data_IF_280001898012
#
_entry.id   IF_280001898012
#
_cell.length_a   1.000
_cell.length_b   1.000
_cell.length_c   1.000
_cell.angle_alpha   90.00
_cell.angle_beta   90.00
_cell.angle_gamma   90.00
#
_symmetry.space_group_name_H-M   'P 1'
#
loop_
_entity.id
_entity.type
_entity.pdbx_description
1 polymer ?
#
# COMPACT_ATOMS: atom_id res chain seq x y z
N UNK A 1 -30.03 -9.41 0.38
CA UNK A 1 -28.22 -9.46 0.21
C UNK A 1 -27.41 -8.34 0.68
N UNK A 2 -26.66 -8.58 1.30
CA UNK A 2 -25.70 -7.64 2.25
C UNK A 2 -23.89 -8.06 2.10
N UNK A 3 -23.55 -7.33 0.59
CA UNK A 3 -21.98 -7.44 0.20
C UNK A 3 -21.27 -6.61 1.34
N UNK A 4 -20.34 -7.57 1.82
CA UNK A 4 -19.50 -6.98 2.37
C UNK A 4 -18.33 -6.47 2.00
N UNK A 5 -16.90 -5.35 2.54
CA UNK A 5 -15.85 -5.32 2.14
C UNK A 5 -14.64 -6.66 2.89
N UNK A 6 -14.86 -6.35 4.47
CA UNK A 6 -14.13 -7.27 5.10
C UNK A 6 -14.97 -7.68 6.18
N UNK A 7 -14.43 -9.09 6.64
CA UNK A 7 -15.17 -9.77 7.82
C UNK A 7 -15.09 -9.11 9.05
N UNK A 8 -16.62 -9.50 9.70
CA UNK A 8 -16.21 -8.75 11.12
C UNK A 8 -16.92 -7.56 11.35
N UNK A 9 -17.95 -7.15 10.27
CA UNK A 9 -17.92 -5.73 10.34
C UNK A 9 -18.70 -5.43 11.19
N UNK A 10 -19.08 -6.06 12.36
CA UNK A 10 -20.07 -6.06 13.02
C UNK A 10 -21.63 -5.75 12.93
N UNK A 11 -22.22 -5.71 11.60
CA UNK A 11 -23.41 -6.09 10.97
C UNK A 11 -24.39 -6.80 11.49
N UNK A 12 -25.62 -6.45 11.76
CA UNK A 12 -26.98 -7.42 12.43
C UNK A 12 -27.36 -7.43 11.43
N UNK A 13 -27.75 -8.43 10.53
CA UNK A 13 -28.14 -8.88 9.68
C UNK A 13 -30.19 -8.97 9.72
N UNK A 14 -30.73 -9.05 9.19
CA UNK A 14 -32.25 -9.04 9.43
C UNK A 14 -32.27 -10.87 9.33
N UNK A 15 -32.72 -11.51 10.22
CA UNK A 15 -33.18 -12.64 9.74
C UNK A 15 -33.57 -13.41 8.29
N UNK A 16 -32.82 -14.29 7.35
CA UNK A 16 -32.98 -14.35 6.26
C UNK A 16 -32.18 -13.34 5.21
N UNK A 17 -31.51 -12.41 5.75
CA UNK A 17 -30.74 -11.79 4.89
C UNK A 17 -29.36 -13.02 4.55
N UNK A 18 -29.15 -12.67 2.97
CA UNK A 18 -27.66 -13.10 2.68
C UNK A 18 -25.84 -12.62 3.31
N UNK A 19 -25.56 -12.82 4.11
CA UNK A 19 -24.07 -11.82 4.32
C UNK A 19 -22.98 -12.47 3.16
N UNK A 20 -22.45 -11.78 1.99
CA UNK A 20 -21.25 -11.93 1.38
C UNK A 20 -20.56 -11.43 1.69
N UNK A 21 -19.03 -11.61 2.04
CA UNK A 21 -17.90 -10.90 1.80
C UNK A 21 -16.89 -10.58 0.25
N UNK A 22 -17.79 -9.86 -0.77
CA UNK A 22 -17.47 -9.46 -1.86
C UNK A 22 -16.19 -9.05 -2.22
N UNK A 23 -15.79 -8.07 -1.29
CA UNK A 23 -14.43 -6.88 -1.11
C UNK A 23 -14.88 -5.86 -1.95
N UNK A 24 -13.91 -4.84 -2.55
CA UNK A 24 -14.33 -3.82 -2.87
C UNK A 24 -13.81 -3.89 -4.43
N UNK A 25 -14.61 -3.03 -5.06
CA UNK A 25 -14.23 -3.52 -6.56
C UNK A 25 -12.17 -2.45 -7.19
N UNK A 26 -12.10 -2.99 -7.65
CA UNK A 26 -10.57 -2.22 -7.78
C UNK A 26 -10.72 -1.41 -8.93
N UNK A 27 -9.83 -0.33 -8.88
CA UNK A 27 -9.77 0.43 -9.82
C UNK A 27 -8.96 -0.41 -10.90
N UNK A 28 -9.53 0.36 -12.33
CA UNK A 28 -9.00 -0.07 -13.77
C UNK A 28 -7.83 -0.88 -13.37
N UNK A 29 -6.90 0.35 -13.60
CA UNK A 29 -5.48 -0.12 -13.55
C UNK A 29 -4.79 -0.71 -12.44
N UNK A 30 -5.74 -1.22 -11.34
CA UNK A 30 -4.90 -2.05 -10.45
C UNK A 30 -6.05 -3.51 -11.10
N UNK A 31 -6.99 -3.76 -10.84
CA UNK A 31 -7.33 -4.83 -11.86
C UNK A 31 -6.21 -5.39 -13.13
N UNK A 32 -5.71 -4.47 -13.96
CA UNK A 32 -5.12 -4.88 -14.75
C UNK A 32 -3.74 -5.17 -13.93
N UNK A 33 -3.15 -4.31 -13.56
CA UNK A 33 -1.98 -4.62 -12.70
C UNK A 33 -1.96 -6.63 -11.60
N UNK A 34 -3.21 -6.49 -11.35
CA UNK A 34 -3.31 -8.44 -10.69
C UNK A 34 -2.78 -9.02 -11.98
N UNK A 35 -3.52 -9.32 -13.02
CA UNK A 35 -3.14 -10.10 -14.27
C UNK A 35 -2.11 -10.09 -14.57
N UNK A 36 -2.21 -8.88 -15.45
CA UNK A 36 -0.12 -8.57 -15.55
C UNK A 36 0.96 -9.14 -14.47
N UNK A 37 0.85 -8.76 -13.19
CA UNK A 37 1.32 -9.72 -12.28
C UNK A 37 1.37 -11.13 -12.31
N UNK A 38 0.21 -11.61 -12.34
CA UNK A 38 0.04 -12.95 -12.21
C UNK A 38 0.83 -13.56 -13.44
N UNK A 39 0.29 -13.04 -14.85
CA UNK A 39 1.46 -13.55 -15.77
C UNK A 39 3.08 -13.59 -15.69
N UNK A 40 3.49 -12.13 -15.47
CA UNK A 40 5.24 -11.80 -15.22
C UNK A 40 5.20 -10.90 -14.32
N UNK A 41 5.22 -11.32 -13.53
CA UNK A 41 5.90 -10.15 -12.02
C UNK A 41 7.18 -9.62 -12.57
N UNK A 42 8.47 -10.24 -12.68
CA UNK A 42 9.52 -9.41 -13.03
C UNK A 42 9.70 -8.54 -14.47
N UNK A 43 8.59 -9.26 -15.38
CA UNK A 43 9.08 -8.29 -16.46
C UNK A 43 7.79 -6.46 -16.19
N UNK A 44 6.55 -6.69 -15.69
CA UNK A 44 6.15 -5.76 -14.79
C UNK A 44 6.99 -4.54 -14.18
N UNK A 45 7.57 -5.42 -13.22
CA UNK A 45 8.59 -4.99 -12.59
C UNK A 45 9.58 -3.72 -13.17
N UNK A 46 10.54 -4.52 -13.83
CA UNK A 46 11.72 -3.93 -14.94
C UNK A 46 10.56 -2.72 -15.93
N UNK A 47 9.49 -2.84 -16.49
CA UNK A 47 8.85 -1.98 -16.98
C UNK A 47 8.43 -0.59 -16.26
N UNK A 48 7.86 -1.10 -15.09
CA UNK A 48 7.18 -0.11 -14.23
C UNK A 48 8.56 1.02 -14.02
N UNK A 49 9.81 -0.04 -13.19
CA UNK A 49 11.31 0.58 -13.12
C UNK A 49 11.87 1.87 -13.92
N UNK A 50 11.54 1.39 -15.36
CA UNK A 50 11.88 2.86 -16.48
C UNK A 50 11.20 3.20 -16.26
N UNK A 51 9.82 3.54 -15.86
CA UNK A 51 8.94 4.80 -15.78
C UNK A 51 9.04 5.31 -14.76
N UNK A 52 9.52 4.69 -13.53
CA UNK A 52 9.26 5.49 -12.45
C UNK A 52 11.23 6.44 -12.16
N UNK A 53 12.31 5.69 -12.90
CA UNK A 53 13.73 5.91 -12.53
C UNK A 53 13.89 5.12 -11.41
N UNK A 54 14.07 4.25 -11.01
CA UNK A 54 14.30 3.48 -10.29
C UNK A 54 15.36 1.90 -10.36
N UNK A 55 15.66 2.07 -9.75
CA UNK A 55 16.52 -0.05 -10.25
C UNK A 55 15.70 -1.33 -9.74
N UNK A 56 15.28 -2.10 -10.70
CA UNK A 56 14.38 -3.16 -10.63
C UNK A 56 14.55 -3.71 -9.73
N UNK A 57 16.17 -3.94 -9.16
CA UNK A 57 16.84 -5.18 -8.91
C UNK A 57 17.32 -4.89 -7.38
N UNK A 58 16.51 -3.51 -7.14
CA UNK A 58 17.19 -3.58 -5.52
C UNK A 58 15.84 -3.14 -4.63
N UNK A 59 15.69 -3.37 -3.48
CA UNK A 59 14.16 -3.39 -2.78
C UNK A 59 13.80 -2.12 -3.09
N UNK A 60 12.36 -2.23 -2.73
CA UNK A 60 11.25 -0.64 -2.97
C UNK A 60 10.83 -0.80 -1.67
N UNK A 61 10.32 0.59 -1.00
CA UNK A 61 9.80 1.31 0.09
C UNK A 61 8.62 2.01 -0.35
N UNK A 62 7.44 1.71 -1.25
CA UNK A 62 6.41 3.05 -1.12
C UNK A 62 6.09 3.31 0.48
N UNK A 63 6.17 4.84 0.45
CA UNK A 63 5.32 5.57 1.59
C UNK A 63 4.05 6.33 0.99
N UNK A 64 3.02 6.14 1.37
CA UNK A 64 2.04 7.01 1.11
C UNK A 64 0.88 7.33 1.88
N UNK A 65 0.36 8.65 2.21
CA UNK A 65 -0.58 8.85 3.03
C UNK A 65 -2.03 9.20 2.63
N UNK A 66 -1.83 8.68 1.39
CA UNK A 66 -3.13 9.18 0.60
C UNK A 66 -3.10 10.88 -0.26
N UNK A 67 -4.03 10.82 -0.87
CA UNK A 67 -3.69 12.40 -1.60
C UNK A 67 -3.07 13.65 -0.91
N UNK A 68 -4.05 13.34 0.12
CA UNK A 68 -3.72 14.63 1.04
C UNK A 68 -2.43 14.60 2.07
N UNK A 69 -1.60 13.40 2.17
CA UNK A 69 -0.51 12.97 2.70
C UNK A 69 -1.09 12.65 4.11
N UNK A 70 0.11 12.46 5.04
CA UNK A 70 -0.05 12.42 6.16
C UNK A 70 1.38 12.52 7.48
N UNK A 71 1.04 14.01 8.00
CA UNK A 71 2.28 14.77 8.28
C UNK A 71 2.98 14.14 9.53
N UNK A 72 2.52 12.59 9.98
CA UNK A 72 3.17 12.30 11.35
C UNK A 72 4.19 10.70 10.75
N UNK A 73 3.55 10.21 9.70
CA UNK A 73 3.57 9.01 8.46
C UNK A 73 4.87 9.91 7.67
N UNK A 74 5.18 11.05 7.35
CA UNK A 74 6.35 11.87 6.36
C UNK A 74 7.05 11.58 7.33
N UNK A 75 7.26 12.46 8.14
CA UNK A 75 7.82 13.12 9.19
C UNK A 75 8.48 11.43 10.05
N UNK A 76 8.17 10.81 9.99
CA UNK A 76 8.45 9.58 10.67
C UNK A 76 9.75 8.92 9.77
N UNK A 77 9.08 8.89 8.42
CA UNK A 77 9.82 8.13 7.03
C UNK A 77 11.13 9.27 7.02
N UNK A 78 11.09 10.20 6.61
CA UNK A 78 11.72 11.28 6.14
C UNK A 78 12.94 11.07 7.12
N UNK A 79 12.50 11.38 8.38
CA UNK A 79 13.86 11.72 9.58
C UNK A 79 14.31 10.14 9.43
N UNK A 80 13.96 8.74 8.86
CA UNK A 80 14.90 7.68 9.33
C UNK A 80 15.36 7.54 7.51
N UNK A 81 15.37 8.76 6.91
CA UNK A 81 16.04 8.35 5.48
C UNK A 81 17.69 7.56 5.23
N UNK A 82 18.35 7.68 6.37
CA UNK A 82 19.93 7.68 6.41
C UNK A 82 19.43 5.72 6.58
N UNK A 83 19.19 5.61 7.91
CA UNK A 83 18.40 3.79 7.94
C UNK A 83 17.98 3.13 7.01
N UNK A 84 16.93 3.61 5.94
CA UNK A 84 16.10 2.90 5.21
C UNK A 84 16.72 3.29 3.95
N UNK A 85 17.86 3.68 3.63
CA UNK A 85 18.41 3.89 2.25
C UNK A 85 19.45 2.83 2.15
N UNK A 86 20.21 2.72 3.25
CA UNK A 86 20.96 1.70 3.43
C UNK A 86 20.56 -0.09 2.87
N UNK A 87 19.21 -0.06 3.17
CA UNK A 87 18.34 -1.25 2.62
C UNK A 87 17.47 -1.42 1.40
N UNK A 88 17.34 0.27 1.26
CA UNK A 88 15.87 -0.09 -0.07
C UNK A 88 16.07 1.39 -0.71
N UNK A 89 15.47 1.49 -1.97
CA UNK A 89 15.16 2.88 -2.50
C UNK A 89 13.78 3.38 -2.08
N UNK A 90 13.66 4.20 -1.92
CA UNK A 90 12.18 5.02 -1.16
C UNK A 90 11.16 5.98 -2.51
N UNK A 91 10.49 5.51 -2.22
CA UNK A 91 8.97 6.00 -2.89
C UNK A 91 8.33 6.99 -2.17
N UNK A 92 8.62 8.36 -1.77
CA UNK A 92 7.41 8.95 -0.74
C UNK A 92 6.56 9.83 -1.43
N UNK A 93 4.94 9.39 -1.38
CA UNK A 93 4.02 10.30 -2.14
C UNK A 93 3.70 10.84 -0.52
N UNK A 94 4.51 12.31 -0.65
CA UNK A 94 3.84 13.34 0.86
C UNK A 94 2.49 13.93 1.00
N UNK A 95 1.74 13.67 0.01
CA UNK A 95 0.61 14.96 -0.21
C UNK A 95 0.61 16.06 -0.27
N UNK A 96 -0.36 16.55 -1.02
CA UNK A 96 -0.41 18.01 -1.21
C UNK A 96 -0.03 19.06 -0.35
N UNK A 97 1.09 19.65 -0.66
CA UNK A 97 1.76 20.82 0.07
C UNK A 97 2.85 20.57 1.22
N UNK A 98 3.22 19.17 1.02
CA UNK A 98 4.39 18.75 2.41
C UNK A 98 5.33 18.23 2.02
N UNK A 99 5.91 18.36 0.70
CA UNK A 99 7.07 17.92 0.22
C UNK A 99 8.22 18.51 0.22
N UNK A 100 7.57 20.01 0.56
CA UNK A 100 9.22 20.43 1.29
C UNK A 100 9.59 20.31 2.55
N UNK A 101 8.68 20.18 3.63
CA UNK A 101 9.02 19.72 4.76
C UNK A 101 9.74 18.09 4.90
N UNK A 102 9.50 17.29 3.72
CA UNK A 102 10.05 15.95 3.70
C UNK A 102 11.20 16.04 3.47
N UNK A 103 11.65 16.82 2.07
CA UNK A 103 13.23 17.29 1.76
C UNK A 103 13.71 17.58 2.40
N UNK A 104 13.23 18.29 3.55
CA UNK A 104 14.33 19.25 4.79
C UNK A 104 14.51 18.07 5.08
N UNK A 105 13.39 17.52 6.08
CA UNK A 105 13.98 16.24 7.00
C UNK A 105 14.63 14.98 6.20
N UNK A 106 14.66 14.60 4.83
CA UNK A 106 15.63 13.91 4.35
C UNK A 106 16.79 14.36 4.51
N UNK A 107 17.15 15.76 3.93
CA UNK A 107 18.45 16.22 3.80
C UNK A 107 18.74 16.32 4.76
N UNK A 108 18.23 16.97 6.42
CA UNK A 108 19.24 17.06 7.54
C UNK A 108 19.15 15.12 7.99
N UNK A 109 19.04 14.18 7.21
CA UNK A 109 19.22 12.49 7.94
C UNK A 109 19.96 12.31 6.72
N UNK A 110 20.13 12.44 5.75
CA UNK A 110 20.58 11.69 4.29
C UNK A 110 21.31 12.41 3.64
N UNK A 111 21.53 13.60 3.87
CA UNK A 111 22.16 14.87 2.61
C UNK A 111 21.39 15.18 1.45
N UNK A 112 21.27 16.00 0.84
CA UNK A 112 20.24 16.44 -0.35
C UNK A 112 20.32 15.54 -1.59
N UNK A 113 22.00 15.07 -1.64
CA UNK A 113 22.41 14.42 -2.88
C UNK A 113 21.41 13.30 -2.97
N UNK A 114 20.60 12.61 -2.06
CA UNK A 114 20.12 11.00 -2.04
C UNK A 114 18.70 11.43 -2.80
N UNK A 115 17.97 12.64 -2.81
CA UNK A 115 16.66 12.88 -3.32
C UNK A 115 16.66 13.45 -4.56
N UNK A 116 15.80 12.99 -5.24
CA UNK A 116 15.35 12.74 -6.26
C UNK A 116 13.77 12.98 -6.57
N UNK A 117 13.21 13.16 -7.98
CA UNK A 117 12.19 13.24 -8.69
C UNK A 117 11.59 11.91 -8.96
N UNK A 118 10.05 11.32 -9.28
CA UNK A 118 9.59 10.24 -10.01
C UNK A 118 9.75 10.58 -11.59
N UNK A 119 10.14 9.44 -12.59
CA UNK A 119 10.44 9.56 -13.51
C UNK A 119 11.46 9.07 -14.28
N UNK A 120 11.43 8.52 -15.71
CA UNK A 120 12.55 8.18 -16.12
C UNK A 120 13.77 8.85 -16.09
N UNK A 121 13.99 10.60 -16.03
CA UNK A 121 15.37 11.20 -15.88
C UNK A 121 15.75 10.88 -14.75
N UNK A 122 15.18 10.93 -13.79
CA UNK A 122 15.68 10.27 -11.95
C UNK A 122 16.52 9.28 -12.13
N UNK A 123 16.48 8.28 -12.88
CA UNK A 123 17.35 6.89 -13.01
C UNK A 123 18.60 7.44 -12.47
N UNK A 124 19.63 6.96 -11.65
CA UNK A 124 20.90 6.59 -10.76
C UNK A 124 21.35 8.07 -10.66
N UNK A 125 20.22 9.01 -10.34
CA UNK A 125 20.11 10.27 -9.69
C UNK A 125 20.41 10.62 -7.93
N UNK A 126 19.30 9.63 -7.55
CA UNK A 126 19.13 9.35 -6.13
C UNK A 126 18.48 8.59 -6.23
N UNK A 127 18.40 7.76 -4.59
CA UNK A 127 17.46 6.58 -3.86
C UNK A 127 16.24 7.11 -3.44
N UNK A 128 16.15 8.55 -3.01
CA UNK A 128 14.45 9.14 -2.19
C UNK A 128 14.14 9.78 -3.09
N UNK A 129 13.21 9.02 -3.94
CA UNK A 129 12.50 9.45 -4.84
C UNK A 129 11.23 10.27 -4.00
N UNK A 130 11.19 11.50 -4.50
CA UNK A 130 9.50 12.26 -4.04
C UNK A 130 8.93 12.90 -4.87
N UNK A 131 7.29 12.67 -4.80
CA UNK A 131 6.47 13.47 -5.06
C UNK A 131 5.23 14.09 -4.27
N UNK A 132 4.48 14.79 -4.67
CA UNK A 132 3.29 15.15 -3.60
C UNK A 132 1.98 14.03 -4.40
N UNK A 133 2.01 13.70 -5.42
CA UNK A 133 0.92 12.75 -5.76
C UNK A 133 1.42 11.62 -6.81
N UNK A 134 1.06 10.88 -7.08
CA UNK A 134 1.76 9.68 -8.16
C UNK A 134 -0.03 9.31 -8.74
N UNK A 135 -0.29 9.63 -10.12
CA UNK A 135 -1.33 9.49 -10.60
C UNK A 135 -1.42 7.91 -11.69
N UNK A 136 0.07 7.23 -11.93
CA UNK A 136 0.20 6.02 -11.60
C UNK A 136 1.07 5.00 -10.50
N UNK A 137 -0.16 5.39 -9.58
CA UNK A 137 0.54 4.77 -8.59
C UNK A 137 0.34 3.08 -8.89
N UNK A 138 -0.09 2.69 -9.58
CA UNK A 138 0.29 1.60 -10.12
C UNK A 138 1.90 0.90 -10.67
N UNK A 139 2.47 1.73 -11.30
CA UNK A 139 3.85 1.85 -11.26
C UNK A 139 4.58 1.09 -10.04
N UNK A 140 4.53 2.05 -9.34
CA UNK A 140 4.67 2.05 -8.18
C UNK A 140 4.57 0.89 -7.22
N UNK A 141 3.46 0.38 -7.05
CA UNK A 141 3.00 -0.84 -6.73
C UNK A 141 3.42 -2.33 -7.10
N UNK A 142 3.85 -1.79 -8.46
CA UNK A 142 4.50 -3.05 -9.45
C UNK A 142 5.78 -3.49 -9.01
N UNK A 143 6.58 -1.99 -8.28
CA UNK A 143 7.96 -2.26 -7.58
C UNK A 143 8.26 -2.34 -6.18
N UNK A 144 7.32 -2.30 -5.37
CA UNK A 144 7.35 -2.03 -4.40
C UNK A 144 7.39 -3.48 -3.57
N UNK A 145 8.27 -3.31 -2.82
CA UNK A 145 8.68 -4.68 -1.75
C UNK A 145 8.20 -4.62 -0.20
N UNK A 146 7.90 -3.27 0.26
CA UNK A 146 7.08 -2.94 1.10
C UNK A 146 6.26 -1.77 0.91
N UNK A 147 5.29 -1.89 1.42
CA UNK A 147 3.99 -0.53 1.48
C UNK A 147 4.01 0.00 2.97
N UNK A 148 4.44 1.66 3.10
CA UNK A 148 4.08 2.14 4.44
C UNK A 148 3.32 3.27 4.30
N UNK A 149 1.76 2.95 4.68
CA UNK A 149 0.92 3.59 4.60
C UNK A 149 -0.72 4.10 4.98
N UNK A 150 -1.14 4.83 5.05
CA UNK A 150 -2.71 4.54 6.05
C UNK A 150 -3.50 3.89 5.47
N UNK A 151 -4.47 3.36 6.28
CA UNK A 151 -5.24 2.12 6.23
C UNK A 151 -6.64 2.42 5.59
N UNK A 152 -6.80 3.06 4.73
CA UNK A 152 -7.97 3.91 3.97
C UNK A 152 -8.77 2.43 3.29
N UNK A 153 -9.77 1.56 3.33
CA UNK A 153 -10.40 0.68 2.72
C UNK A 153 -10.03 0.47 0.94
N UNK A 154 -9.78 1.21 0.42
CA UNK A 154 -9.07 1.28 -1.57
C UNK A 154 -7.59 1.00 -1.16
N UNK A 155 -7.27 1.50 -0.44
CA UNK A 155 -5.22 0.96 0.28
C UNK A 155 -5.63 -0.27 0.75
N UNK A 156 -6.10 -0.46 1.32
CA UNK A 156 -6.08 -2.40 1.83
C UNK A 156 -6.23 -3.61 0.73
N UNK A 157 -7.59 -2.67 0.33
CA UNK A 157 -8.12 -3.96 -0.55
C UNK A 157 -7.33 -4.22 -2.25
N UNK A 158 -6.68 -3.35 -2.21
CA UNK A 158 -5.83 -2.82 -3.57
C UNK A 158 -4.11 -3.42 -3.12
N UNK A 159 -3.97 -3.52 -2.11
CA UNK A 159 -2.70 -3.93 -1.56
C UNK A 159 -2.24 -5.38 -1.45
N UNK A 160 -3.92 -5.72 -0.49
CA UNK A 160 -4.26 -7.47 -0.44
C UNK A 160 -4.28 -8.02 -1.91
N UNK A 161 -5.26 -7.46 -2.33
CA UNK A 161 -5.34 -7.74 -3.60
C UNK A 161 -4.00 -8.17 -4.77
N UNK A 162 -3.00 -7.20 -4.62
CA UNK A 162 -1.67 -7.33 -5.47
C UNK A 162 -0.87 -7.76 -4.29
N UNK A 163 -1.07 -8.86 -3.34
CA UNK A 163 -0.06 -9.17 -2.34
C UNK A 163 1.22 -8.62 -2.62
N UNK A 164 1.04 -7.17 -1.72
CA UNK A 164 1.95 -6.70 -1.22
C UNK A 164 2.07 -6.63 0.11
N UNK A 165 3.07 -6.43 0.79
CA UNK A 165 3.84 -6.30 2.16
C UNK A 165 2.90 -4.97 2.58
N UNK A 166 2.49 -4.83 3.92
CA UNK A 166 2.10 -3.74 4.05
C UNK A 166 2.50 -3.29 5.58
N UNK A 167 3.22 -2.37 5.82
CA UNK A 167 2.93 -1.70 7.14
C UNK A 167 1.18 -0.32 7.41
N UNK A 168 0.83 -1.05 8.04
CA UNK A 168 -0.37 -0.01 8.17
C UNK A 168 -0.91 0.67 8.98
N UNK A 169 -0.69 2.28 8.57
CA UNK A 169 -0.41 3.36 9.90
C UNK A 169 -1.95 3.39 9.78
N UNK A 170 -3.33 3.20 10.55
CA UNK A 170 -4.78 3.93 10.63
C UNK A 170 -4.43 5.29 11.49
N UNK A 171 -5.62 6.20 10.41
CA UNK A 171 -5.50 7.58 11.09
C UNK A 171 -6.44 7.66 11.85
N UNK A 172 -5.33 8.51 13.14
CA UNK A 172 -6.17 8.80 14.48
C UNK A 172 -7.17 8.96 14.75
N UNK A 173 -7.73 9.49 13.99
CA UNK A 173 -9.53 10.42 13.93
C UNK A 173 -10.78 9.51 13.11
N UNK A 174 -11.55 10.09 13.85
CA UNK A 174 -12.74 9.32 13.39
C UNK A 174 -12.92 8.00 14.36
N UNK A 175 -14.14 6.85 13.69
CA UNK A 175 -14.72 6.01 14.54
C UNK A 175 -13.52 4.74 14.65
N UNK A 176 -12.55 5.01 14.15
CA UNK A 176 -11.35 3.91 13.88
C UNK A 176 -11.15 2.82 12.68
N UNK A 177 -11.54 3.29 11.52
CA UNK A 177 -12.68 3.41 10.54
C UNK A 177 -11.29 1.95 9.88
N UNK A 178 -10.17 3.13 9.90
CA UNK A 178 -8.81 2.34 9.15
C UNK A 178 -8.29 1.27 9.80
N UNK A 179 -8.43 1.55 11.10
CA UNK A 179 -7.74 -0.07 11.74
C UNK A 179 -8.17 -1.30 11.61
N UNK A 180 -9.88 -1.07 11.77
CA UNK A 180 -10.89 -2.11 11.08
C UNK A 180 -10.77 -2.70 9.87
N UNK A 181 -10.34 -1.61 8.86
CA UNK A 181 -10.28 -2.43 7.69
C UNK A 181 -8.84 -2.95 7.58
N UNK A 182 -7.71 -2.68 8.37
CA UNK A 182 -6.66 -3.34 8.52
C UNK A 182 -6.52 -4.64 9.15
N UNK A 183 -7.05 -4.66 10.26
CA UNK A 183 -7.07 -5.71 10.97
C UNK A 183 -7.50 -7.21 10.71
N UNK A 184 -8.17 -7.22 9.26
CA UNK A 184 -8.78 -8.62 8.96
C UNK A 184 -7.45 -8.98 8.14
N UNK A 185 -6.65 -8.06 7.35
CA UNK A 185 -5.58 -8.69 6.59
C UNK A 185 -4.07 -8.71 7.81
N UNK A 186 -3.98 -8.21 8.48
CA UNK A 186 -3.26 -8.30 9.55
C UNK A 186 -2.90 -9.84 10.24
N UNK A 187 -4.33 -9.95 10.64
CA UNK A 187 -4.73 -10.94 11.14
C UNK A 187 -4.41 -12.55 10.82
N UNK A 188 -4.91 -12.12 9.41
CA UNK A 188 -4.50 -13.37 8.15
C UNK A 188 -2.56 -12.98 7.50
N UNK A 189 -1.86 -12.49 8.34
CA UNK A 189 -0.87 -12.73 8.17
C UNK A 189 -0.22 -11.76 7.14
N UNK A 190 -0.87 -10.71 6.48
CA UNK A 190 -0.79 -9.77 5.57
C UNK A 190 -0.07 -8.57 5.52
N UNK A 191 0.88 -8.76 7.25
CA UNK A 191 1.71 -7.61 7.24
C UNK A 191 1.30 -6.99 8.55
N UNK A 192 1.94 -5.80 8.93
CA UNK A 192 1.87 -4.98 10.10
C UNK A 192 0.85 -3.83 10.31
N UNK A 193 0.47 -3.64 11.37
CA UNK A 193 -0.68 -2.74 12.12
C UNK A 193 0.17 -1.95 13.25
N UNK A 194 0.47 -0.72 12.85
CA UNK A 194 1.07 0.43 13.73
C UNK A 194 0.17 1.98 14.10
N UNK A 195 -0.11 1.52 15.31
CA UNK A 195 -0.90 3.12 15.32
C UNK A 195 0.35 4.27 15.22
N UNK A 196 -1.02 5.00 14.76
CA UNK A 196 -0.30 6.42 14.16
C UNK A 196 0.55 6.99 15.03
N UNK A 197 0.40 7.07 16.62
CA UNK A 197 1.54 8.32 17.77
C UNK A 197 3.09 6.83 17.56
N UNK A 198 2.15 5.89 17.46
CA UNK A 198 3.70 5.03 17.50
C UNK A 198 4.71 4.42 16.80
N UNK A 199 4.29 5.25 15.62
CA UNK A 199 5.02 5.16 14.09
C UNK A 199 6.09 6.35 14.74
N UNK A 200 6.75 6.04 15.18
CA UNK A 200 8.09 7.16 15.07
C UNK A 200 9.40 7.08 14.57
N UNK A 201 10.23 7.72 14.77
CA UNK A 201 11.43 7.48 13.62
C UNK A 201 12.43 6.40 14.35
N UNK A 202 12.02 6.58 15.82
CA UNK A 202 12.68 5.08 16.66
C UNK A 202 12.06 4.08 15.96
N UNK A 203 10.95 3.80 16.30
CA UNK A 203 10.04 2.75 15.94
C UNK A 203 10.72 2.03 14.13
N UNK A 204 10.65 3.13 13.14
CA UNK A 204 11.31 2.82 12.20
C UNK A 204 12.27 2.24 11.99
N UNK A 205 13.65 2.81 13.03
CA UNK A 205 14.75 2.37 13.22
C UNK A 205 15.20 1.00 13.20
N UNK A 206 14.01 0.77 14.35
CA UNK A 206 14.63 -0.90 15.22
C UNK A 206 13.75 -1.64 14.24
N UNK A 207 12.60 -1.25 13.44
CA UNK A 207 11.86 -2.38 13.38
C UNK A 207 11.87 -2.43 11.07
N UNK A 208 11.92 -1.43 10.54
CA UNK A 208 11.88 -1.71 9.20
C UNK A 208 12.86 -2.49 8.36
N UNK A 209 14.59 -1.76 8.86
CA UNK A 209 15.75 -2.36 8.52
C UNK A 209 15.77 -3.96 8.41
N UNK A 210 15.11 -4.38 9.41
CA UNK A 210 15.19 -5.83 9.55
C UNK A 210 14.19 -6.53 8.68
N UNK A 211 12.65 -5.80 8.82
CA UNK A 211 11.82 -6.45 7.95
C UNK A 211 12.29 -6.77 6.22
N UNK A 212 12.73 -5.30 6.30
CA UNK A 212 13.81 -5.40 4.71
C UNK A 212 14.44 -6.10 4.41
N UNK A 213 15.34 -6.74 5.78
CA UNK A 213 16.40 -7.42 5.51
C UNK A 213 15.79 -9.41 5.04
N UNK A 214 14.55 -9.61 5.64
CA UNK A 214 13.64 -10.63 6.09
C UNK A 214 13.12 -11.16 4.84
N UNK A 215 13.49 -11.25 3.64
CA UNK A 215 13.03 -11.55 2.39
C UNK A 215 11.89 -13.01 2.96
N UNK A 216 12.29 -13.61 3.74
CA UNK A 216 11.31 -14.55 4.04
C UNK A 216 10.09 -14.32 4.37
N UNK A 217 9.63 -13.18 5.17
CA UNK A 217 8.68 -12.48 6.32
C UNK A 217 8.12 -11.80 5.30
N UNK A 218 8.75 -10.77 4.03
CA UNK A 218 8.08 -10.09 2.98
C UNK A 218 7.41 -11.04 2.42
N UNK A 219 8.07 -11.99 1.41
CA UNK A 219 7.43 -13.10 0.89
C UNK A 219 6.22 -13.54 1.40
N UNK A 220 6.13 -14.09 2.84
CA UNK A 220 4.76 -14.38 3.64
C UNK A 220 3.78 -13.54 3.61
N UNK A 221 4.47 -12.40 4.30
CA UNK A 221 3.26 -11.29 4.35
C UNK A 221 2.45 -11.02 2.81
N UNK A 222 3.62 -11.26 1.89
CA UNK A 222 2.79 -10.78 0.59
C UNK A 222 2.00 -12.13 0.05
N UNK A 223 2.56 -13.24 0.33
CA UNK A 223 1.58 -14.52 0.45
C UNK A 223 0.36 -14.35 1.04
N UNK A 224 0.36 -14.28 2.06
CA UNK A 224 -1.01 -14.30 2.89
C UNK A 224 -1.97 -13.17 2.62
N UNK A 225 -1.40 -11.83 2.11
CA UNK A 225 -2.25 -10.75 1.44
C UNK A 225 -2.79 -11.14 0.46
N UNK A 226 -2.34 -11.91 -0.70
CA UNK A 226 -2.45 -12.31 -1.84
C UNK A 226 -3.86 -13.03 -1.72
N UNK A 227 -3.72 -14.30 -0.66
CA UNK A 227 -4.84 -15.57 -0.40
C UNK A 227 -5.73 -14.72 0.37
N UNK A 228 -6.05 -13.38 1.38
CA UNK A 228 -7.03 -12.83 1.54
C UNK A 228 -7.84 -11.92 0.64
N UNK A 229 -6.60 -11.22 -0.14
CA UNK A 229 -7.63 -10.19 -1.25
C UNK A 229 -8.61 -10.51 -2.16
N UNK A 230 -9.24 -9.62 -2.83
CA UNK A 230 -10.61 -10.49 -3.51
C UNK A 230 -10.43 -9.39 -4.76
N UNK A 231 -10.29 -9.58 -5.63
CA UNK A 231 -9.63 -9.56 -7.30
C UNK A 231 -11.10 -9.00 -8.47
N UNK A 232 -11.92 -9.90 -8.19
CA UNK A 232 -13.13 -9.93 -8.81
C UNK A 232 -14.46 -9.94 -8.13
N UNK A 233 -14.15 -8.73 -7.27
CA UNK A 233 -15.30 -8.07 -6.55
C UNK A 233 -16.48 -7.56 -7.24
N UNK A 234 -16.05 -6.82 -8.39
CA UNK A 234 -16.98 -6.05 -9.38
C UNK A 234 -18.03 -6.94 -10.16
N UNK A 235 -17.13 -8.22 -10.34
CA UNK A 235 -18.03 -9.70 -10.96
C UNK A 235 -18.93 -9.96 -9.71
N UNK A 236 -18.49 -10.26 -8.84
CA UNK A 236 -19.50 -10.60 -7.79
C UNK A 236 -20.89 -10.03 -7.88
N UNK A 237 -20.66 -8.70 -7.33
CA UNK A 237 -21.97 -7.43 -7.29
C UNK A 237 -22.26 -7.48 -8.28
N UNK A 238 -22.04 -7.59 -9.54
CA UNK A 238 -22.39 -7.50 -10.67
C UNK A 238 -23.48 -8.69 -10.78
N UNK A 239 -22.95 -10.04 -10.48
CA UNK A 239 -23.89 -11.55 -10.26
C UNK A 239 -25.01 -11.28 -9.40
N UNK A 240 -24.60 -10.77 -8.37
CA UNK A 240 -25.77 -10.25 -7.27
C UNK A 240 -26.75 -9.61 -7.79
N UNK A 241 -26.45 -8.73 -8.61
CA UNK A 241 -27.88 -7.65 -9.15
C UNK A 241 -28.41 -7.89 -10.07
N UNK A 242 -27.83 -8.73 -11.01
CA UNK A 242 -28.58 -9.68 -11.93
C UNK A 242 -29.37 -10.57 -11.60
N UNK A 243 -28.92 -11.73 -10.13
CA UNK A 243 -29.74 -12.81 -9.83
C UNK A 243 -31.00 -11.71 -9.31
N UNK A 244 -31.02 -10.96 -8.97
CA UNK A 244 -32.11 -9.68 -7.62
C UNK A 244 -33.07 -9.07 -8.68
N UNK A 245 -32.34 -8.94 -10.14
CA UNK A 245 -32.96 -8.33 -10.90
C UNK A 245 -33.83 -9.52 -11.86
N UNK A 246 -33.74 -10.84 -11.85
CA UNK A 246 -34.31 -11.70 -12.39
C UNK A 246 -35.77 -12.03 -12.32
N UNK A 247 -36.66 -12.02 -12.74
CA UNK A 247 -38.11 -11.88 -12.00
C UNK A 247 -38.28 -13.41 -11.37
N UNK A 248 -38.81 -13.70 -10.43
CA UNK A 248 -39.20 -14.69 -9.84
C UNK A 248 -40.42 -15.54 -10.37
N UNK A 249 -39.79 -16.62 -10.89
CA UNK A 249 -40.85 -17.22 -11.65
C UNK A 249 -42.02 -17.82 -10.64
#
# INVERSE_FOLDING_TARGET
FIGTVYEGTGLKPRAGADVERVGLPLRPAIASLTKRIGDDRAAVRRESAAQLGVDPNRPLVLVTGGSLGAQSLNRAIASSAADLLAHAQIIHLTGRGKISEVRELVTASAGADVLTGIGPESAGQGDYHTAEYLERIDLAFACADLVICRAGAGSVSELAALGLPAIYVPLPIGNGEQRFNAEPVVNAGGGLLVADKDLTPQWVHEHVPDLLADHERLAEFGRKAWEYGIRNAAEIMARHVLQLAEPSK
#
